data_IF_228840948216
#
_entry.id   IF_228840948216
#
_cell.length_a   1.000
_cell.length_b   1.000
_cell.length_c   1.000
_cell.angle_alpha   90.00
_cell.angle_beta   90.00
_cell.angle_gamma   90.00
#
_symmetry.space_group_name_H-M   'P 1'
#
loop_
_entity.id
_entity.type
_entity.pdbx_description
1 polymer ?
#
# COMPACT_ATOMS: atom_id res chain seq x y z
N UNK A 1 -9.04 -13.70 5.37
CA UNK A 1 -9.45 -12.68 7.46
C UNK A 1 -8.33 -12.18 7.74
N UNK A 2 -7.91 -11.19 8.53
CA UNK A 2 -6.67 -10.65 9.06
C UNK A 2 -7.32 -9.74 10.18
N UNK A 3 -6.20 -10.34 11.18
CA UNK A 3 -6.15 -9.84 12.44
C UNK A 3 -5.07 -9.02 12.93
N UNK A 4 -4.93 -8.12 13.91
CA UNK A 4 -3.99 -7.22 13.91
C UNK A 4 -2.43 -7.63 14.64
N UNK A 5 -2.95 -9.56 14.96
CA UNK A 5 -1.79 -9.96 14.80
C UNK A 5 -0.78 -10.81 14.17
N UNK A 6 -1.83 -10.95 13.10
CA UNK A 6 -1.55 -11.58 11.36
C UNK A 6 -0.28 -10.48 11.25
N UNK A 7 -1.18 -8.85 11.01
CA UNK A 7 -0.29 -7.49 10.44
C UNK A 7 0.88 -7.44 11.28
N UNK A 8 1.40 -7.61 12.99
CA UNK A 8 2.11 -7.71 13.48
C UNK A 8 3.05 -8.44 12.62
N UNK A 9 3.03 -9.81 12.45
CA UNK A 9 3.63 -10.44 12.09
C UNK A 9 4.26 -10.48 10.76
N UNK A 10 3.14 -10.27 9.79
CA UNK A 10 3.50 -9.96 8.08
C UNK A 10 4.66 -8.75 8.13
N UNK A 11 4.62 -7.39 9.47
CA UNK A 11 4.81 -6.10 9.03
C UNK A 11 6.55 -6.40 9.63
N UNK A 12 6.78 -7.47 10.78
CA UNK A 12 7.57 -7.39 11.64
C UNK A 12 8.14 -6.48 12.62
N UNK A 13 6.65 -5.85 12.87
CA UNK A 13 6.65 -5.03 13.99
C UNK A 13 5.84 -5.01 15.33
N UNK A 14 5.91 -4.66 16.39
CA UNK A 14 5.34 -4.50 17.89
C UNK A 14 3.72 -4.96 17.44
N UNK A 15 3.24 -5.46 18.17
CA UNK A 15 1.97 -5.64 18.60
C UNK A 15 1.12 -4.11 18.71
N UNK A 16 2.27 -3.79 19.94
CA UNK A 16 1.47 -2.56 20.20
C UNK A 16 1.31 -1.65 18.78
N UNK A 17 2.64 -0.94 18.49
CA UNK A 17 2.05 -0.33 17.00
C UNK A 17 1.46 -0.86 16.19
N UNK A 18 0.82 -1.98 15.79
CA UNK A 18 -0.27 -2.05 14.87
C UNK A 18 -1.42 -1.86 15.78
N UNK A 19 -1.84 -2.15 16.87
CA UNK A 19 -2.35 -1.72 17.80
C UNK A 19 -3.13 0.09 17.72
N UNK A 20 -1.63 0.36 17.53
CA UNK A 20 -1.75 2.48 17.66
C UNK A 20 -2.40 2.31 16.00
N UNK A 21 -1.68 1.79 15.00
CA UNK A 21 -2.05 1.81 13.57
C UNK A 21 -3.46 1.96 13.29
N UNK A 22 -4.30 0.36 13.73
CA UNK A 22 -5.04 0.45 13.67
C UNK A 22 -6.14 0.81 14.20
N UNK A 23 -6.11 1.67 15.69
CA UNK A 23 -7.19 2.60 16.23
C UNK A 23 -6.79 4.03 15.31
N UNK A 24 -6.13 4.27 14.63
CA UNK A 24 -5.77 5.28 13.73
C UNK A 24 -6.33 5.19 12.59
N UNK A 25 -6.81 4.57 11.95
CA UNK A 25 -6.88 3.96 10.69
C UNK A 25 -8.46 3.61 10.96
N UNK A 26 -9.33 3.62 11.96
CA UNK A 26 -10.54 3.19 12.20
C UNK A 26 -11.03 4.63 12.97
N UNK A 27 -10.16 5.76 13.52
CA UNK A 27 -10.42 6.69 13.99
C UNK A 27 -10.77 8.04 12.77
N UNK A 28 -9.76 7.63 11.80
CA UNK A 28 -9.90 8.02 10.09
C UNK A 28 -10.87 7.48 9.38
N UNK A 29 -11.69 6.65 9.91
CA UNK A 29 -12.90 5.93 9.50
C UNK A 29 -12.64 5.04 7.79
N UNK A 30 -11.16 4.72 8.14
CA UNK A 30 -10.51 4.01 6.65
C UNK A 30 -10.67 1.97 7.08
N UNK A 31 -10.83 2.14 8.23
CA UNK A 31 -11.40 0.19 9.05
C UNK A 31 -11.90 0.25 9.48
N UNK A 32 -12.60 -0.87 9.53
CA UNK A 32 -13.57 -0.88 10.82
C UNK A 32 -13.42 -2.33 11.12
N UNK A 33 -13.79 -3.06 12.29
CA UNK A 33 -13.58 -4.69 13.13
C UNK A 33 -14.87 -4.72 13.36
N UNK A 34 -14.75 -6.19 13.06
CA UNK A 34 -16.11 -7.07 13.42
C UNK A 34 -16.16 -7.62 14.84
N UNK A 35 -17.10 -8.25 15.40
CA UNK A 35 -16.96 -9.29 16.48
C UNK A 35 -15.97 -10.35 16.73
N UNK A 36 -15.35 -10.57 15.64
CA UNK A 36 -14.87 -11.70 15.63
C UNK A 36 -13.40 -11.10 15.81
N UNK A 37 -13.44 -9.77 15.39
CA UNK A 37 -11.86 -8.86 15.30
C UNK A 37 -11.35 -8.99 14.55
N UNK A 38 -11.92 -9.26 13.12
CA UNK A 38 -11.20 -9.22 11.61
C UNK A 38 -10.86 -7.24 11.57
N UNK A 39 -9.95 -6.93 10.43
CA UNK A 39 -9.98 -6.13 10.29
C UNK A 39 -10.61 -5.71 9.06
N UNK A 40 -11.56 -4.98 8.42
CA UNK A 40 -12.38 -4.65 7.37
C UNK A 40 -12.19 -2.97 6.88
N UNK A 41 -11.29 -3.15 5.29
CA UNK A 41 -11.62 -1.83 4.81
C UNK A 41 -12.95 -1.35 4.68
N UNK A 42 -13.11 0.00 5.08
CA UNK A 42 -14.17 0.73 4.55
C UNK A 42 -13.92 0.95 2.99
N UNK A 43 -15.42 1.57 2.45
CA UNK A 43 -15.29 2.01 0.94
C UNK A 43 -13.72 2.29 0.32
N UNK A 44 -14.09 3.97 1.74
CA UNK A 44 -12.83 5.25 1.87
C UNK A 44 -11.70 4.27 1.81
N UNK A 45 -11.56 3.66 2.49
CA UNK A 45 -10.17 2.51 3.13
C UNK A 45 -9.76 2.06 1.57
N UNK A 46 -11.04 1.08 0.93
CA UNK A 46 -10.36 0.60 -0.23
C UNK A 46 -10.08 1.53 -1.40
N UNK A 47 -10.43 2.08 -1.21
CA UNK A 47 -10.12 3.30 -2.40
C UNK A 47 -8.48 3.99 -2.58
N UNK A 48 -8.35 4.34 -1.42
CA UNK A 48 -7.36 4.35 -0.52
C UNK A 48 -6.29 3.77 -1.01
N UNK A 49 -6.14 2.42 -0.32
CA UNK A 49 -5.41 1.34 -0.52
C UNK A 49 -5.14 1.17 -1.89
N UNK A 50 -6.13 0.97 -2.80
CA UNK A 50 -6.20 0.44 -3.97
C UNK A 50 -5.06 1.63 -5.00
N UNK A 51 -5.67 2.71 -4.59
CA UNK A 51 -4.38 3.97 -5.15
C UNK A 51 -2.92 3.77 -4.60
N UNK A 52 -2.78 3.48 -3.28
CA UNK A 52 -0.95 3.39 -2.99
C UNK A 52 -1.19 2.12 -3.60
N UNK A 53 -1.40 0.71 -4.32
CA UNK A 53 -1.40 -0.32 -4.68
C UNK A 53 -1.01 -0.11 -5.70
N UNK A 54 -1.44 0.41 -6.48
CA UNK A 54 -1.63 1.12 -8.25
C UNK A 54 -0.22 1.65 -8.40
N UNK A 55 0.56 2.49 -7.69
CA UNK A 55 1.30 3.29 -7.33
C UNK A 55 3.11 2.22 -7.26
N UNK A 56 2.20 1.06 -6.10
CA UNK A 56 3.10 0.25 -5.71
C UNK A 56 3.35 -0.79 -7.18
N UNK A 57 2.54 -1.14 -7.31
CA UNK A 57 2.43 -2.55 -8.96
C UNK A 57 3.59 -1.21 -9.95
N UNK A 58 2.92 0.00 -10.13
CA UNK A 58 3.38 0.61 -11.77
C UNK A 58 4.92 0.71 -11.20
N UNK A 59 5.52 0.86 -10.40
CA UNK A 59 7.11 1.42 -10.32
C UNK A 59 7.78 -0.02 -10.03
N UNK A 60 7.31 -1.05 -9.09
CA UNK A 60 8.03 -1.97 -9.48
C UNK A 60 7.70 -2.68 -10.56
N UNK A 61 7.37 -2.53 -11.56
CA UNK A 61 7.06 -3.53 -12.83
C UNK A 61 7.83 -2.40 -13.85
N UNK A 62 7.71 -1.03 -13.49
CA UNK A 62 8.62 -0.39 -14.28
C UNK A 62 9.94 -0.13 -13.91
N UNK A 63 10.10 -0.64 -12.82
CA UNK A 63 11.72 -0.80 -12.31
C UNK A 63 12.43 -2.04 -13.18
N UNK A 64 11.44 -3.22 -12.79
CA UNK A 64 12.15 -4.69 -13.05
C UNK A 64 12.43 -4.68 -14.44
N UNK A 65 11.07 -3.73 -15.42
CA UNK A 65 11.37 -3.63 -16.81
C UNK A 65 12.89 -2.64 -17.20
N UNK A 66 13.08 -1.56 -16.66
CA UNK A 66 14.48 -1.02 -16.57
C UNK A 66 15.49 -2.12 -16.18
N UNK A 67 15.53 -3.81 -15.76
CA UNK A 67 17.17 -4.46 -15.69
C UNK A 67 16.69 -3.86 -13.64
N UNK A 68 16.35 -3.73 -12.72
CA UNK A 68 16.32 -3.00 -11.92
C UNK A 68 15.94 -4.74 -11.08
N UNK A 69 17.04 -5.64 -10.41
CA UNK A 69 16.62 -6.39 -9.47
C UNK A 69 15.11 -6.26 -9.05
N UNK A 70 14.25 -7.91 -8.98
CA UNK A 70 12.52 -7.38 -8.38
C UNK A 70 12.51 -7.64 -6.78
N UNK A 71 13.39 -7.79 -6.19
CA UNK A 71 13.34 -7.02 -4.53
C UNK A 71 13.96 -5.77 -4.29
N UNK A 72 14.93 -5.34 -4.78
CA UNK A 72 15.13 -4.21 -4.88
C UNK A 72 14.23 -3.14 -5.44
N UNK A 73 13.38 -3.50 -6.69
CA UNK A 73 12.55 -2.60 -7.23
C UNK A 73 11.05 -2.61 -6.74
N UNK A 74 10.78 -3.64 -5.86
CA UNK A 74 10.07 -3.70 -4.76
C UNK A 74 9.97 -3.13 -3.44
N UNK A 75 11.22 -3.38 -3.06
CA UNK A 75 11.78 -2.23 -1.99
C UNK A 75 11.34 -0.50 -2.25
N UNK A 76 12.17 -0.43 -3.38
CA UNK A 76 12.12 0.99 -3.79
C UNK A 76 11.04 1.57 -3.89
N UNK A 77 9.93 0.90 -4.98
CA UNK A 77 8.16 1.31 -4.91
C UNK A 77 7.33 1.17 -4.07
N UNK A 78 7.93 0.81 -2.99
CA UNK A 78 6.94 0.50 -1.53
C UNK A 78 7.66 1.77 -0.55
N UNK A 79 8.23 2.52 -1.35
CA UNK A 79 8.58 4.22 -0.53
C UNK A 79 8.14 5.38 -1.22
N UNK A 80 8.64 4.50 -3.09
CA UNK A 80 8.14 5.58 -3.80
C UNK A 80 6.34 6.03 -3.62
N UNK A 81 5.76 5.34 -3.70
CA UNK A 81 4.56 5.12 -3.52
C UNK A 81 3.89 6.16 -2.58
N UNK A 82 4.32 6.08 -1.84
CA UNK A 82 4.36 7.38 -0.39
C UNK A 82 4.43 8.93 -0.03
N UNK A 83 5.59 8.83 -1.15
CA UNK A 83 6.06 10.62 -1.18
C UNK A 83 5.69 10.87 -2.92
N UNK A 84 5.49 10.28 -4.02
CA UNK A 84 5.27 11.04 -5.15
C UNK A 84 3.74 11.38 -5.12
N UNK A 85 4.35 12.73 -5.55
CA UNK A 85 2.95 13.13 -6.06
C UNK A 85 1.57 12.90 -6.80
N UNK A 86 0.03 13.00 -6.70
CA UNK A 86 -0.62 12.19 -7.78
C UNK A 86 -0.55 12.51 -9.31
N UNK A 87 0.17 14.59 -9.46
CA UNK A 87 0.48 14.65 -10.64
C UNK A 87 1.19 13.66 -11.32
N UNK A 88 2.89 13.74 -10.76
CA UNK A 88 3.68 13.06 -11.26
C UNK A 88 3.69 11.88 -11.30
N UNK A 89 2.52 10.91 -10.76
CA UNK A 89 2.14 9.41 -10.75
C UNK A 89 1.44 9.64 -12.36
N UNK A 90 0.31 10.00 -12.72
CA UNK A 90 -0.42 10.37 -13.72
C UNK A 90 -0.04 10.42 -14.85
N UNK A 91 0.87 11.41 -14.97
CA UNK A 91 2.57 12.11 -15.85
C UNK A 91 3.07 10.37 -16.30
N UNK A 92 3.41 10.12 -15.20
CA UNK A 92 4.50 8.92 -15.52
C UNK A 92 4.07 7.59 -15.85
N UNK A 93 2.47 7.30 -15.75
CA UNK A 93 1.72 6.23 -15.84
C UNK A 93 1.17 6.62 -17.31
N UNK A 94 0.82 7.52 -18.06
CA UNK A 94 0.47 7.70 -19.03
C UNK A 94 1.53 7.68 -20.49
N UNK A 95 2.75 8.05 -19.73
CA UNK A 95 4.14 8.25 -20.65
C UNK A 95 4.34 6.43 -21.25
N UNK A 96 4.33 5.94 -19.96
CA UNK A 96 4.51 4.21 -20.19
C UNK A 96 3.37 3.63 -20.79
N UNK A 97 2.38 4.03 -20.90
CA UNK A 97 1.31 3.64 -21.81
C UNK A 97 0.98 3.38 -23.36
N UNK A 98 2.11 4.60 -23.44
CA UNK A 98 1.97 5.67 -25.09
C UNK A 98 3.56 4.94 -25.34
N UNK A 99 4.51 4.19 -24.83
CA UNK A 99 5.58 3.21 -25.44
C UNK A 99 5.34 1.86 -26.04
N UNK A 100 4.04 1.77 -25.60
CA UNK A 100 3.80 0.21 -26.11
C UNK A 100 3.10 0.17 -27.84
#
# INVERSE_FOLDING_TARGET
>A
MVRSVDVARHMEVSKPSVCHAVATLRDGGFLTMDSDYFLHLTDVGREVAEQIYEKHRFFTEMLTNAGVDPITAERDACRIEHVISESSFQHLKKTSSEKK
#
